data_IF_726333849749
#
_entry.id   IF_726333849749
#
_cell.length_a   1.000
_cell.length_b   1.000
_cell.length_c   1.000
_cell.angle_alpha   90.00
_cell.angle_beta   90.00
_cell.angle_gamma   90.00
#
_symmetry.space_group_name_H-M   'P 1'
#
loop_
_entity.id
_entity.type
_entity.pdbx_description
1 polymer ?
#
# COMPACT_ATOMS: atom_id res chain seq x y z
N UNK A 1 65.36 -28.63 -27.32
CA UNK A 1 63.84 -28.72 -27.57
C UNK A 1 62.95 -29.37 -26.31
N UNK A 2 62.63 -28.42 -25.79
CA UNK A 2 61.12 -28.73 -24.27
C UNK A 2 60.05 -28.59 -24.78
N UNK A 3 59.23 -29.59 -25.15
CA UNK A 3 58.15 -29.22 -25.08
C UNK A 3 57.12 -28.68 -23.92
N UNK A 4 56.30 -28.09 -24.36
CA UNK A 4 55.50 -27.37 -23.32
C UNK A 4 54.40 -28.40 -22.54
N UNK A 5 54.34 -28.31 -21.30
CA UNK A 5 53.49 -28.82 -20.38
C UNK A 5 52.07 -28.08 -20.43
N UNK A 6 50.92 -29.22 -21.57
CA UNK A 6 49.61 -29.17 -21.25
C UNK A 6 48.58 -28.93 -19.94
N UNK A 7 48.16 -27.93 -19.64
CA UNK A 7 47.38 -27.58 -18.55
C UNK A 7 45.93 -28.21 -18.76
N UNK A 8 46.22 -29.61 -18.17
CA UNK A 8 44.67 -30.28 -18.16
C UNK A 8 43.45 -29.18 -17.17
N UNK A 9 42.63 -28.71 -17.69
CA UNK A 9 41.87 -28.41 -16.81
C UNK A 9 40.70 -29.02 -15.82
N UNK A 10 41.04 -29.14 -14.70
CA UNK A 10 40.52 -30.33 -13.57
C UNK A 10 38.61 -30.49 -13.79
N UNK A 11 38.53 -31.22 -14.49
CA UNK A 11 36.64 -31.24 -14.57
C UNK A 11 36.51 -31.27 -13.32
N UNK A 12 35.67 -31.18 -12.31
CA UNK A 12 34.94 -30.80 -11.14
C UNK A 12 33.92 -31.16 -11.16
N UNK A 13 33.70 -32.39 -11.06
CA UNK A 13 32.57 -33.58 -10.62
C UNK A 13 31.43 -33.37 -9.62
N UNK A 14 30.29 -32.67 -9.83
CA UNK A 14 29.52 -32.11 -8.49
C UNK A 14 29.61 -33.73 -7.78
N UNK A 15 29.39 -34.05 -6.45
CA UNK A 15 29.52 -34.84 -5.43
C UNK A 15 28.45 -35.64 -5.79
N UNK A 16 27.84 -36.77 -5.82
CA UNK A 16 26.90 -37.43 -6.35
C UNK A 16 25.73 -37.60 -5.12
N UNK A 17 26.00 -37.37 -3.86
CA UNK A 17 25.08 -36.66 -2.71
C UNK A 17 24.70 -35.22 -2.51
N UNK A 18 25.12 -34.00 -3.46
CA UNK A 18 24.66 -33.29 -3.89
C UNK A 18 23.95 -32.87 -4.86
N UNK A 19 24.09 -33.91 -5.88
CA UNK A 19 23.32 -34.18 -7.51
C UNK A 19 22.48 -34.42 -6.69
N UNK A 20 22.02 -35.30 -5.84
CA UNK A 20 20.85 -36.55 -5.39
C UNK A 20 19.99 -35.65 -4.65
N UNK A 21 20.35 -34.31 -3.85
CA UNK A 21 19.87 -33.53 -3.48
C UNK A 21 19.57 -32.66 -4.19
N UNK A 22 20.32 -31.92 -5.39
CA UNK A 22 19.28 -31.14 -6.22
C UNK A 22 18.33 -31.56 -7.07
N UNK A 23 18.46 -33.05 -7.53
CA UNK A 23 17.15 -33.87 -7.84
C UNK A 23 16.32 -33.99 -6.85
N UNK A 24 16.65 -34.32 -5.68
CA UNK A 24 15.03 -34.49 -4.35
C UNK A 24 14.59 -32.95 -4.63
N UNK A 25 15.17 -31.95 -4.71
CA UNK A 25 14.95 -30.27 -4.49
C UNK A 25 14.02 -30.04 -6.13
N UNK A 26 14.35 -30.79 -6.77
CA UNK A 26 13.43 -31.00 -8.39
C UNK A 26 12.22 -31.93 -8.50
N UNK A 27 11.97 -32.15 -7.69
CA UNK A 27 10.89 -33.25 -7.42
C UNK A 27 10.00 -32.16 -6.75
N UNK A 28 9.94 -31.70 -5.62
CA UNK A 28 9.21 -31.03 -4.68
C UNK A 28 8.84 -29.80 -5.28
N UNK A 29 9.63 -29.20 -6.09
CA UNK A 29 8.89 -28.08 -7.26
C UNK A 29 7.94 -28.50 -8.11
N UNK A 30 6.84 -28.12 -8.37
CA UNK A 30 5.87 -28.67 -9.41
C UNK A 30 6.08 -28.14 -10.51
N UNK A 31 6.88 -28.79 -11.83
CA UNK A 31 7.37 -28.26 -12.50
C UNK A 31 5.96 -28.85 -13.69
N UNK A 32 5.21 -27.70 -13.61
CA UNK A 32 4.19 -27.39 -15.03
C UNK A 32 5.03 -27.17 -15.91
N UNK A 33 5.43 -28.47 -16.78
CA UNK A 33 5.85 -27.74 -18.05
C UNK A 33 4.88 -27.78 -18.75
N UNK A 34 4.55 -26.21 -19.42
CA UNK A 34 4.57 -24.87 -20.05
C UNK A 34 5.68 -23.85 -20.31
N UNK A 35 5.35 -22.95 -21.24
CA UNK A 35 6.34 -21.90 -20.93
C UNK A 35 4.99 -21.09 -20.18
N UNK A 36 6.24 -20.29 -19.13
CA UNK A 36 4.80 -19.52 -18.42
C UNK A 36 3.49 -19.07 -18.83
N UNK A 37 2.90 -18.85 -18.75
CA UNK A 37 1.89 -18.21 -19.23
C UNK A 37 2.09 -17.08 -19.16
N UNK A 38 2.10 -16.51 -20.15
CA UNK A 38 2.55 -14.95 -20.03
C UNK A 38 0.71 -14.32 -19.31
N UNK A 39 1.36 -13.37 -19.02
CA UNK A 39 0.45 -12.39 -18.32
C UNK A 39 -1.09 -12.04 -18.93
N UNK A 40 -1.56 -12.43 -18.89
CA UNK A 40 -3.08 -11.63 -19.46
C UNK A 40 -2.80 -10.12 -19.70
N UNK A 41 -3.38 -9.64 -20.94
CA UNK A 41 -3.01 -7.89 -21.03
C UNK A 41 -3.43 -7.12 -19.35
N UNK A 42 -4.72 -7.30 -19.31
CA UNK A 42 -5.07 -6.88 -17.91
C UNK A 42 -4.47 -6.71 -16.77
N UNK A 43 -3.86 -7.61 -16.53
CA UNK A 43 -2.68 -7.84 -15.21
C UNK A 43 -1.83 -6.72 -15.54
N UNK A 44 -0.90 -7.20 -16.67
CA UNK A 44 0.37 -6.45 -16.97
C UNK A 44 -0.12 -5.27 -17.12
N UNK A 45 -1.26 -4.70 -17.24
CA UNK A 45 -1.65 -3.12 -17.25
C UNK A 45 -1.73 -2.67 -15.62
N UNK A 46 -2.24 -3.31 -15.11
CA UNK A 46 -2.30 -3.13 -13.61
C UNK A 46 -0.78 -3.33 -12.86
N UNK A 47 -0.36 -3.97 -12.75
CA UNK A 47 1.36 -4.78 -12.43
C UNK A 47 1.89 -3.20 -13.07
N UNK A 48 1.88 -2.91 -14.29
CA UNK A 48 3.18 -1.67 -14.58
C UNK A 48 2.61 -0.28 -14.13
N UNK A 49 1.15 0.07 -14.26
CA UNK A 49 0.84 1.25 -13.54
C UNK A 49 1.16 1.11 -12.10
N UNK A 50 0.72 -0.04 -10.98
CA UNK A 50 0.90 -0.33 -9.93
C UNK A 50 2.68 0.03 -9.36
N UNK A 51 3.32 -0.47 -10.39
CA UNK A 51 5.07 -0.22 -10.49
C UNK A 51 4.99 1.19 -10.20
N UNK A 52 4.57 2.11 -11.47
CA UNK A 52 5.15 3.46 -11.44
C UNK A 52 4.37 4.43 -10.30
N UNK A 53 3.45 3.62 -9.72
CA UNK A 53 2.61 4.74 -9.02
C UNK A 53 3.37 4.63 -7.74
N UNK A 54 4.11 3.30 -7.41
CA UNK A 54 4.99 2.86 -6.11
C UNK A 54 6.07 3.54 -6.30
N UNK A 55 7.27 3.12 -7.28
CA UNK A 55 8.59 3.53 -7.79
C UNK A 55 8.82 4.64 -8.64
N UNK A 56 8.18 4.92 -8.90
CA UNK A 56 8.43 6.70 -9.46
C UNK A 56 7.44 7.70 -8.80
N UNK A 57 5.93 7.70 -9.05
CA UNK A 57 5.38 8.54 -8.16
C UNK A 57 5.43 9.20 -7.21
N UNK A 58 5.35 7.64 -6.01
CA UNK A 58 5.23 7.97 -4.83
C UNK A 58 6.65 8.83 -4.34
N UNK A 59 8.09 8.28 -4.29
CA UNK A 59 9.22 9.14 -4.56
C UNK A 59 9.44 10.32 -4.54
N UNK A 60 8.48 10.55 -6.05
CA UNK A 60 8.73 12.23 -6.06
C UNK A 60 7.37 13.17 -5.06
N UNK A 61 6.20 12.51 -4.91
CA UNK A 61 5.25 12.87 -3.58
C UNK A 61 6.27 13.21 -2.35
N UNK A 62 6.89 12.07 -2.00
CA UNK A 62 7.29 11.94 -0.84
C UNK A 62 8.45 13.08 -0.43
N UNK A 63 9.09 13.94 -1.45
CA UNK A 63 9.74 15.01 -1.13
C UNK A 63 9.18 16.16 -1.62
N UNK A 64 7.97 16.16 -2.42
CA UNK A 64 7.23 17.40 -2.48
C UNK A 64 6.38 17.53 -1.16
N UNK A 65 5.87 16.26 -0.55
CA UNK A 65 5.12 16.80 0.39
C UNK A 65 5.48 16.89 1.85
N UNK A 66 7.11 16.02 2.02
CA UNK A 66 7.92 16.82 2.99
C UNK A 66 7.99 18.46 3.33
N UNK A 67 8.69 18.71 2.11
CA UNK A 67 9.05 20.11 2.13
C UNK A 67 7.59 21.18 2.53
N UNK A 68 6.28 20.97 2.08
CA UNK A 68 5.62 21.83 2.67
C UNK A 68 5.06 21.64 3.30
N UNK A 69 4.94 20.34 4.44
CA UNK A 69 4.25 20.10 5.47
C UNK A 69 5.16 19.92 6.41
N UNK A 70 6.59 20.07 6.25
CA UNK A 70 7.55 20.60 7.34
C UNK A 70 7.29 22.09 7.70
N UNK A 71 7.13 22.61 6.65
CA UNK A 71 7.08 24.07 6.43
C UNK A 71 5.55 24.73 7.69
N UNK A 72 4.53 24.46 6.93
CA UNK A 72 3.12 24.24 7.44
C UNK A 72 3.53 23.94 9.13
N UNK A 73 4.26 22.65 9.58
CA UNK A 73 4.14 22.42 10.94
C UNK A 73 5.06 23.08 11.66
N UNK A 74 6.32 23.96 11.08
CA UNK A 74 6.71 25.07 11.63
C UNK A 74 6.17 26.34 11.69
N UNK A 75 5.15 26.89 11.14
CA UNK A 75 4.24 27.97 11.30
C UNK A 75 3.49 27.92 11.78
N UNK A 76 2.83 26.72 11.78
CA UNK A 76 1.47 26.06 12.83
C UNK A 76 1.70 26.81 14.59
N UNK A 77 3.14 25.59 14.92
CA UNK A 77 4.03 25.72 16.19
C UNK A 77 3.96 27.60 16.32
N UNK A 78 4.57 28.11 15.63
CA UNK A 78 4.81 29.44 15.69
C UNK A 78 3.57 30.39 15.69
N UNK A 79 2.45 30.61 15.17
CA UNK A 79 0.97 30.95 15.10
C UNK A 79 0.15 30.33 16.23
N UNK A 80 -0.02 28.99 16.33
CA UNK A 80 -0.90 28.43 16.73
C UNK A 80 -0.39 27.55 18.14
N UNK A 81 0.69 27.18 18.43
CA UNK A 81 1.67 26.75 19.47
C UNK A 81 1.07 25.26 19.37
N UNK A 82 0.52 24.67 18.00
CA UNK A 82 0.38 23.51 18.15
C UNK A 82 0.83 22.40 18.60
N UNK A 83 2.04 22.53 19.17
CA UNK A 83 2.75 21.27 19.80
C UNK A 83 2.56 21.47 21.40
N UNK A 84 1.83 22.42 21.57
CA UNK A 84 1.55 22.71 23.34
C UNK A 84 0.20 22.96 23.48
N UNK A 85 -1.20 22.04 22.36
CA UNK A 85 -2.31 21.96 22.66
C UNK A 85 -2.61 21.04 23.42
N UNK A 86 -3.68 21.48 24.49
CA UNK A 86 -4.43 20.77 25.19
C UNK A 86 -5.99 20.65 24.49
N UNK A 87 -6.79 20.21 25.38
CA UNK A 87 -8.59 20.08 24.91
C UNK A 87 -9.24 21.67 24.91
N UNK A 88 -8.89 22.41 25.61
CA UNK A 88 -8.89 23.69 25.98
C UNK A 88 -9.03 24.71 24.46
N UNK A 89 -8.41 24.51 23.90
CA UNK A 89 -6.95 25.02 23.07
C UNK A 89 -6.82 24.92 21.92
N UNK A 90 -7.11 23.23 21.49
CA UNK A 90 -6.80 22.77 20.47
C UNK A 90 -7.50 23.28 19.00
N UNK A 91 -6.98 23.20 18.02
CA UNK A 91 -7.51 23.49 16.66
C UNK A 91 -8.42 22.17 16.05
N UNK A 92 -9.35 22.41 16.28
CA UNK A 92 -10.68 21.67 15.93
C UNK A 92 -10.62 21.35 14.32
N UNK A 93 -10.18 22.62 13.46
CA UNK A 93 -10.22 22.99 11.74
C UNK A 93 -8.93 23.61 11.65
N UNK A 94 -8.61 23.24 10.31
CA UNK A 94 -7.35 24.38 9.68
C UNK A 94 -7.42 25.75 9.54
N UNK A 95 -6.58 25.70 10.17
CA UNK A 95 -6.60 27.70 10.67
C UNK A 95 -6.71 28.43 9.46
N UNK A 96 -6.22 28.25 8.17
CA UNK A 96 -5.86 28.81 6.95
C UNK A 96 -7.32 28.67 6.12
N UNK A 97 -7.90 27.55 6.05
CA UNK A 97 -9.37 27.84 5.54
C UNK A 97 -10.08 27.21 5.93
N UNK A 98 -9.99 26.93 7.32
CA UNK A 98 -11.36 26.80 8.44
C UNK A 98 -12.34 25.91 7.58
N UNK A 99 -11.89 24.96 6.81
CA UNK A 99 -13.04 23.75 6.14
C UNK A 99 -12.43 22.32 6.28
N UNK A 100 -11.35 22.10 6.88
CA UNK A 100 -10.93 20.51 7.03
C UNK A 100 -10.94 20.83 8.87
N UNK A 101 -11.77 19.56 9.54
CA UNK A 101 -11.60 19.64 10.59
C UNK A 101 -10.56 18.36 10.66
N UNK A 102 -9.71 18.65 11.49
CA UNK A 102 -8.31 18.19 12.08
C UNK A 102 -8.44 16.99 12.84
N UNK A 103 -7.62 15.36 12.54
CA UNK A 103 -8.30 14.61 12.91
C UNK A 103 -7.24 13.99 13.73
N UNK A 104 -7.37 14.29 15.40
CA UNK A 104 -6.84 14.14 16.56
C UNK A 104 -6.89 12.82 16.72
N UNK A 105 -7.81 11.75 16.43
CA UNK A 105 -7.97 10.39 16.56
C UNK A 105 -6.55 9.76 16.08
N UNK A 106 -6.03 10.14 14.85
CA UNK A 106 -4.59 9.98 14.29
C UNK A 106 -3.55 9.97 14.86
N UNK A 107 -3.27 10.70 15.76
CA UNK A 107 -2.24 10.82 16.41
C UNK A 107 -1.89 10.24 17.61
N UNK A 108 -1.05 10.53 18.69
CA UNK A 108 -0.27 9.79 20.16
C UNK A 108 -1.21 8.70 20.43
N UNK A 109 -1.45 7.71 19.66
CA UNK A 109 -2.83 6.43 20.06
C UNK A 109 -3.75 7.22 20.44
N UNK A 110 -4.45 8.41 20.25
CA UNK A 110 -5.97 8.70 20.98
C UNK A 110 -6.64 7.76 20.60
N UNK A 111 -6.39 7.30 19.21
CA UNK A 111 -7.78 6.33 19.72
C UNK A 111 -7.72 4.75 19.98
N UNK A 112 -6.57 4.26 20.23
CA UNK A 112 -6.37 3.23 21.01
C UNK A 112 -6.62 3.33 22.67
N UNK A 113 -6.22 4.54 22.93
CA UNK A 113 -6.28 4.95 24.62
C UNK A 113 -7.73 5.11 25.02
N UNK A 114 -8.64 6.15 24.30
CA UNK A 114 -9.46 7.03 24.85
C UNK A 114 -10.26 6.33 23.52
N UNK A 115 -10.44 5.81 22.45
CA UNK A 115 -11.74 5.99 21.38
C UNK A 115 -12.62 6.74 21.01
N UNK A 116 -13.27 7.59 21.59
CA UNK A 116 -14.15 8.60 21.17
C UNK A 116 -14.19 9.45 22.54
N UNK A 117 -13.72 9.41 23.41
CA UNK A 117 -13.25 10.49 24.69
C UNK A 117 -12.43 11.43 24.34
N UNK A 118 -12.85 12.32 23.44
CA UNK A 118 -12.11 13.69 23.10
C UNK A 118 -11.19 14.44 23.91
N UNK A 119 -12.07 14.35 25.18
CA UNK A 119 -11.75 14.72 26.31
C UNK A 119 -10.17 14.66 26.85
N UNK A 120 -10.09 13.13 26.96
CA UNK A 120 -8.86 12.91 27.10
C UNK A 120 -7.63 12.36 26.29
N UNK A 121 -7.65 13.11 24.88
CA UNK A 121 -6.86 13.00 23.63
C UNK A 121 -5.82 13.69 24.18
N UNK A 122 -4.49 13.74 23.81
CA UNK A 122 -3.41 13.99 23.87
C UNK A 122 -3.40 14.78 22.33
N UNK A 123 -3.59 16.52 22.46
CA UNK A 123 -3.92 17.32 21.55
C UNK A 123 -2.31 17.87 21.13
N UNK A 124 -0.97 17.54 21.45
CA UNK A 124 0.31 17.89 20.90
C UNK A 124 0.59 17.27 19.88
N UNK A 125 1.18 18.25 19.02
CA UNK A 125 1.51 17.84 17.59
C UNK A 125 3.07 18.30 17.80
N UNK A 126 3.32 16.98 17.64
CA UNK A 126 4.75 16.95 18.19
C UNK A 126 6.17 17.36 17.20
N UNK A 127 5.14 16.88 15.77
CA UNK A 127 6.17 16.52 14.29
C UNK A 127 5.39 16.74 13.43
N UNK A 128 6.32 17.46 12.05
CA UNK A 128 5.12 17.40 11.06
C UNK A 128 4.84 16.07 10.68
N UNK A 129 5.42 14.94 11.43
CA UNK A 129 4.62 13.51 10.67
C UNK A 129 3.50 13.59 11.62
N UNK A 130 2.88 13.90 12.53
CA UNK A 130 1.94 14.36 13.31
C UNK A 130 0.69 15.18 12.63
N UNK A 131 1.35 16.50 11.71
CA UNK A 131 0.79 17.20 11.34
C UNK A 131 -0.13 16.31 10.44
N UNK A 132 0.91 15.96 9.87
CA UNK A 132 0.11 15.25 8.44
C UNK A 132 -0.62 14.33 8.73
N UNK A 133 -0.73 13.39 9.75
CA UNK A 133 -1.87 12.57 10.14
C UNK A 133 -3.36 13.14 10.43
N UNK A 134 -3.03 14.14 11.02
CA UNK A 134 -4.66 14.97 11.27
C UNK A 134 -5.06 15.82 9.79
N UNK A 135 -4.31 15.24 8.41
CA UNK A 135 -4.69 15.42 7.37
C UNK A 135 -5.31 14.27 6.59
N UNK A 136 -5.25 13.15 7.48
CA UNK A 136 -5.68 11.85 6.74
C UNK A 136 -6.82 10.72 7.60
N UNK A 137 -7.72 9.98 6.97
CA UNK A 137 -7.93 8.66 7.24
C UNK A 137 -7.42 8.33 8.36
N UNK A 138 -7.95 7.24 9.43
CA UNK A 138 -7.01 6.81 10.34
C UNK A 138 -6.02 5.85 9.84
N UNK A 139 -6.91 5.04 8.67
CA UNK A 139 -6.36 3.69 8.06
C UNK A 139 -5.15 3.79 7.06
N UNK A 140 -4.48 5.17 6.97
CA UNK A 140 -3.76 6.20 6.12
C UNK A 140 -2.50 6.44 7.41
N UNK A 141 -2.78 5.92 8.26
CA UNK A 141 -1.79 6.99 9.46
C UNK A 141 -0.65 6.15 10.11
N UNK A 142 -0.56 4.99 9.25
CA UNK A 142 0.17 3.95 9.82
C UNK A 142 1.72 4.10 9.66
N UNK A 143 2.00 5.02 9.12
CA UNK A 143 3.59 5.48 8.46
C UNK A 143 4.08 6.00 9.93
N UNK A 144 5.80 5.95 9.99
CA UNK A 144 6.62 6.77 11.01
C UNK A 144 7.18 7.86 10.31
N UNK A 145 7.74 7.77 9.09
CA UNK A 145 8.22 9.15 8.39
C UNK A 145 7.09 9.47 7.58
N UNK A 146 7.66 10.44 6.53
CA UNK A 146 7.35 10.67 5.42
C UNK A 146 8.34 9.93 4.17
N UNK A 147 8.59 8.84 4.65
CA UNK A 147 9.49 8.20 3.79
C UNK A 147 8.89 6.79 2.65
N UNK A 148 9.60 5.82 3.15
CA UNK A 148 9.23 4.62 2.63
C UNK A 148 7.71 3.73 2.88
N UNK A 149 7.67 4.00 4.49
CA UNK A 149 6.50 3.82 5.39
C UNK A 149 5.29 4.40 4.80
N UNK A 150 5.57 6.36 4.19
CA UNK A 150 4.23 6.50 3.70
C UNK A 150 3.65 6.17 2.55
N UNK A 151 2.84 5.68 2.26
CA UNK A 151 2.07 5.05 1.01
C UNK A 151 1.93 6.09 -0.23
N UNK A 152 1.45 5.87 -1.33
CA UNK A 152 0.70 6.44 -2.13
C UNK A 152 -0.76 7.27 -1.45
N UNK A 153 -1.45 6.43 -0.48
CA UNK A 153 -2.85 6.60 -0.23
C UNK A 153 -2.74 8.00 0.85
N UNK A 154 -1.58 8.09 1.70
CA UNK A 154 -0.71 9.22 2.61
C UNK A 154 -0.83 10.25 1.61
N UNK A 155 0.28 9.96 0.50
CA UNK A 155 0.82 11.02 -0.35
C UNK A 155 -0.27 12.07 -0.98
N UNK A 156 -1.41 10.92 -1.32
CA UNK A 156 -2.32 11.65 -2.35
C UNK A 156 -3.25 12.46 -1.24
N UNK A 157 -3.56 11.68 -0.57
CA UNK A 157 -4.45 12.72 0.83
C UNK A 157 -4.15 13.57 1.40
N UNK A 158 -2.72 13.75 1.48
CA UNK A 158 -2.38 15.20 2.06
C UNK A 158 -2.36 15.90 1.30
N UNK A 159 -2.09 15.71 -0.13
CA UNK A 159 -2.49 16.52 -1.43
C UNK A 159 -3.50 16.82 -1.37
N UNK A 160 -4.40 16.49 -1.57
CA UNK A 160 -5.83 16.96 -1.24
C UNK A 160 -6.46 17.15 -0.11
N UNK A 161 -5.95 17.16 1.07
CA UNK A 161 -6.47 17.88 2.27
C UNK A 161 -5.60 19.16 2.48
N UNK A 162 -4.83 19.50 2.23
CA UNK A 162 -3.65 20.32 2.79
C UNK A 162 -3.73 21.95 1.90
N UNK A 163 -4.69 22.87 1.91
CA UNK A 163 -4.87 23.57 0.84
C UNK A 163 -4.13 24.58 0.72
N UNK A 164 -2.12 24.32 1.23
CA UNK A 164 -1.04 25.02 0.55
C UNK A 164 -0.43 24.45 -0.58
N UNK A 165 -1.35 23.44 -1.35
CA UNK A 165 -0.51 22.58 -1.95
C UNK A 165 -1.54 23.11 -3.13
N UNK A 166 -0.80 23.76 -4.59
CA UNK A 166 -1.87 24.19 -5.39
C UNK A 166 -3.04 23.60 -6.22
N UNK A 167 -3.87 24.57 -6.61
CA UNK A 167 -5.25 23.66 -6.96
C UNK A 167 -4.99 22.84 -7.82
N UNK A 168 -4.23 22.98 -9.31
CA UNK A 168 -3.59 22.03 -10.11
C UNK A 168 -3.09 20.74 -10.01
N UNK A 169 -2.28 20.64 -8.73
CA UNK A 169 -1.69 19.46 -8.21
C UNK A 169 -2.94 18.68 -7.42
N UNK A 170 -3.47 19.59 -6.66
CA UNK A 170 -4.62 18.80 -5.80
C UNK A 170 -5.33 17.87 -6.87
N UNK A 171 -6.12 18.90 -8.27
CA UNK A 171 -6.95 18.62 -8.51
C UNK A 171 -6.73 16.94 -9.13
N UNK A 172 -5.71 17.20 -9.91
CA UNK A 172 -4.65 15.92 -10.06
C UNK A 172 -4.35 15.01 -9.60
N UNK A 173 -4.16 15.49 -8.19
CA UNK A 173 -3.88 14.10 -6.85
C UNK A 173 -5.02 13.50 -6.80
N UNK A 174 -6.37 14.04 -6.51
CA UNK A 174 -7.51 13.65 -6.30
C UNK A 174 -8.14 12.30 -7.52
N UNK A 175 -7.95 12.79 -8.62
CA UNK A 175 -8.24 11.98 -9.88
C UNK A 175 -7.25 10.78 -9.96
N UNK A 176 -5.90 11.18 -9.88
CA UNK A 176 -4.65 9.76 -9.20
C UNK A 176 -5.82 8.64 -8.43
N UNK A 177 -6.12 9.60 -6.95
CA UNK A 177 -6.46 8.41 -6.16
C UNK A 177 -7.76 7.83 -6.08
N UNK A 178 -8.19 8.29 -6.69
CA UNK A 178 -9.78 7.63 -7.27
C UNK A 178 -9.84 6.16 -8.44
N UNK A 179 -8.62 7.38 -9.45
CA UNK A 179 -9.35 6.43 -11.17
C UNK A 179 -7.80 5.46 -10.49
N UNK A 180 -6.58 6.10 -10.13
CA UNK A 180 -5.77 4.83 -9.82
C UNK A 180 -5.10 4.30 -8.83
N UNK A 181 -5.08 4.81 -7.62
CA UNK A 181 -4.65 3.94 -6.36
C UNK A 181 -5.81 3.33 -6.12
N UNK A 182 -6.72 3.69 -5.41
CA UNK A 182 -8.01 3.15 -5.34
C UNK A 182 -8.32 1.96 -5.93
N UNK A 183 -8.50 1.95 -7.74
CA UNK A 183 -8.68 1.36 -8.06
C UNK A 183 -7.73 0.04 -8.42
N UNK A 184 -6.50 0.05 -8.20
CA UNK A 184 -5.67 -0.63 -8.51
C UNK A 184 -5.26 -1.21 -6.81
N UNK A 185 -5.55 -0.72 -5.82
CA UNK A 185 -6.14 -1.53 -4.27
C UNK A 185 -7.23 -2.44 -4.09
N UNK A 186 -7.82 -2.13 -5.05
CA UNK A 186 -9.08 -2.94 -4.65
C UNK A 186 -9.36 -3.42 -6.79
N UNK A 187 -8.55 -4.48 -6.65
CA UNK A 187 -8.23 -4.60 -8.28
C UNK A 187 -9.16 -5.42 -8.90
N UNK A 188 -10.14 -4.73 -9.60
CA UNK A 188 -11.25 -5.92 -10.86
C UNK A 188 -9.87 -5.61 -12.53
N UNK A 189 -9.24 -6.69 -12.27
CA UNK A 189 -8.56 -6.92 -13.88
C UNK A 189 -9.05 -6.44 -15.16
N UNK A 190 -10.94 -6.22 -15.06
CA UNK A 190 -11.32 -5.99 -16.13
C UNK A 190 -11.38 -4.40 -15.97
N UNK A 191 -10.84 -3.91 -15.32
CA UNK A 191 -11.38 -2.11 -15.22
C UNK A 191 -9.84 -1.68 -16.10
N UNK A 192 -8.32 -2.39 -16.00
CA UNK A 192 -7.02 -2.50 -16.85
C UNK A 192 -7.30 -2.50 -18.02
N UNK A 193 -8.65 -1.86 -18.98
CA UNK A 193 -8.52 -1.89 -20.33
C UNK A 193 -7.11 -0.93 -21.01
N UNK A 194 -6.85 -0.49 -22.40
CA UNK A 194 -6.20 -0.40 -22.74
C UNK A 194 -6.43 1.79 -22.59
N UNK A 195 -7.36 1.73 -22.81
CA UNK A 195 -7.87 3.16 -22.12
C UNK A 195 -7.56 3.70 -20.53
N UNK A 196 -7.87 2.93 -19.79
CA UNK A 196 -7.26 2.84 -18.51
C UNK A 196 -5.81 3.21 -18.27
N UNK A 197 -5.39 1.83 -18.97
CA UNK A 197 -3.44 2.20 -19.17
C UNK A 197 -3.33 3.84 -19.51
N UNK A 198 -3.89 4.15 -20.97
CA UNK A 198 -3.35 5.85 -21.12
C UNK A 198 -3.70 6.74 -20.21
N UNK A 199 -4.63 6.53 -19.70
CA UNK A 199 -5.34 7.59 -18.85
C UNK A 199 -4.37 7.45 -17.66
N UNK A 200 -4.14 6.77 -17.23
CA UNK A 200 -3.19 6.47 -15.52
C UNK A 200 -1.71 7.21 -16.18
N UNK A 201 -1.39 7.10 -17.24
CA UNK A 201 -0.09 7.95 -17.57
C UNK A 201 -0.19 9.05 -18.06
N UNK A 202 -0.98 9.70 -18.61
CA UNK A 202 -1.52 10.79 -18.80
C UNK A 202 -1.60 11.36 -17.55
N UNK A 203 -2.39 10.78 -16.43
CA UNK A 203 -2.47 11.42 -15.24
C UNK A 203 -1.32 11.97 -14.50
N UNK A 204 -0.42 10.79 -14.27
CA UNK A 204 1.00 10.37 -14.08
C UNK A 204 2.21 11.51 -14.05
N UNK A 205 1.36 11.74 -15.80
CA UNK A 205 2.62 12.97 -16.47
C UNK A 205 1.79 14.03 -16.06
N UNK A 206 0.78 14.25 -15.95
CA UNK A 206 0.30 15.87 -15.44
C UNK A 206 0.58 16.06 -13.79
N UNK A 207 0.47 15.17 -13.01
CA UNK A 207 1.01 14.99 -12.07
C UNK A 207 2.54 16.03 -11.89
N UNK A 208 3.66 14.88 -12.46
CA UNK A 208 4.89 15.46 -12.14
C UNK A 208 5.41 16.67 -12.86
N UNK A 209 4.08 17.12 -14.01
CA UNK A 209 4.64 18.27 -14.16
C UNK A 209 4.02 19.61 -13.93
N UNK A 210 2.99 19.41 -12.82
CA UNK A 210 2.06 20.51 -11.82
C UNK A 210 2.76 20.52 -10.63
N UNK A 211 3.80 19.26 -10.22
CA UNK A 211 4.46 19.16 -8.95
C UNK A 211 5.79 20.18 -9.00
N UNK A 212 6.31 20.84 -10.20
CA UNK A 212 6.90 21.68 -10.22
C UNK A 212 8.82 21.68 -9.97
N UNK A 213 8.82 20.26 -10.37
CA UNK A 213 10.54 19.63 -9.93
C UNK A 213 11.23 20.37 -10.50
N UNK A 214 12.80 20.39 -10.76
CA UNK A 214 13.59 21.14 -11.85
C UNK A 214 13.28 20.30 -12.92
N UNK A 215 14.14 21.37 -13.81
CA UNK A 215 13.82 20.53 -15.42
C UNK A 215 14.61 19.21 -15.52
N UNK A 216 16.07 18.74 -15.17
CA UNK A 216 16.17 18.06 -15.13
C UNK A 216 15.62 16.96 -14.82
N UNK A 217 15.18 16.66 -13.00
CA UNK A 217 13.98 15.96 -12.38
C UNK A 217 12.70 15.57 -13.32
N UNK A 218 12.18 16.46 -13.38
CA UNK A 218 11.33 16.35 -14.52
C UNK A 218 11.41 15.81 -15.89
N UNK A 219 12.51 15.63 -16.12
CA UNK A 219 12.87 15.26 -17.45
C UNK A 219 13.21 13.57 -17.28
N UNK A 220 14.03 13.11 -16.23
CA UNK A 220 14.03 12.40 -15.77
C UNK A 220 12.81 11.05 -15.75
N UNK A 221 12.17 11.42 -14.83
CA UNK A 221 11.01 11.30 -13.92
C UNK A 221 9.89 10.73 -16.01
N UNK A 222 9.90 11.75 -16.25
CA UNK A 222 8.92 11.72 -17.37
C UNK A 222 9.49 10.44 -18.51
N UNK A 223 10.99 10.59 -18.70
CA UNK A 223 11.73 9.80 -19.15
C UNK A 223 11.09 8.26 -19.17
N UNK A 224 11.33 7.75 -17.67
CA UNK A 224 11.20 6.76 -16.59
C UNK A 224 9.61 6.16 -17.03
N UNK A 225 8.26 7.23 -16.93
CA UNK A 225 7.35 6.78 -17.15
C UNK A 225 6.71 6.91 -18.54
N UNK A 226 7.91 7.25 -19.96
CA UNK A 226 7.34 6.62 -21.00
C UNK A 226 8.08 5.41 -21.23
N UNK A 227 9.01 5.60 -20.60
CA UNK A 227 9.94 3.76 -20.90
C UNK A 227 9.06 2.85 -20.61
N UNK A 228 8.29 2.72 -19.21
CA UNK A 228 6.90 1.85 -18.52
C UNK A 228 6.03 1.93 -19.50
N UNK A 229 5.51 3.38 -20.04
CA UNK A 229 4.19 3.32 -21.01
C UNK A 229 5.04 2.71 -21.92
N UNK A 230 5.62 2.68 -22.58
CA UNK A 230 6.06 2.09 -24.60
C UNK A 230 6.46 0.21 -24.18
N UNK A 231 7.36 0.43 -23.19
CA UNK A 231 8.05 -1.35 -22.88
C UNK A 231 7.70 -2.01 -21.39
N UNK A 232 6.54 -1.47 -20.87
CA UNK A 232 6.24 -1.98 -19.88
C UNK A 232 6.00 -3.21 -20.28
N UNK A 233 4.96 -3.60 -21.18
CA UNK A 233 4.35 -4.76 -21.34
C UNK A 233 5.29 -5.83 -21.71
N UNK A 234 6.27 -5.33 -22.49
CA UNK A 234 7.42 -6.62 -22.74
C UNK A 234 7.95 -6.73 -21.98
N UNK A 235 8.47 -6.08 -20.97
CA UNK A 235 9.53 -5.82 -19.74
C UNK A 235 8.79 -6.75 -18.77
N UNK A 236 7.39 -7.02 -18.69
CA UNK A 236 6.35 -7.87 -17.89
C UNK A 236 6.46 -9.23 -18.21
N UNK A 237 6.27 -9.20 -19.84
CA UNK A 237 6.35 -10.46 -20.65
C UNK A 237 7.27 -11.28 -20.29
N UNK A 238 7.43 -12.50 -20.64
CA UNK A 238 8.52 -13.54 -20.28
C UNK A 238 9.41 -13.77 -21.92
N UNK A 239 9.18 -12.62 -23.02
CA UNK A 239 10.06 -13.08 -23.67
C UNK A 239 11.10 -12.35 -24.11
N UNK A 240 12.24 -12.62 -23.84
CA UNK A 240 13.55 -12.66 -23.82
C UNK A 240 13.77 -11.12 -23.07
N UNK A 241 14.14 -11.83 -21.22
CA UNK A 241 14.63 -10.35 -20.92
C UNK A 241 16.32 -11.09 -20.34
N UNK A 242 16.97 -9.83 -20.39
CA UNK A 242 18.50 -10.49 -20.12
C UNK A 242 18.34 -10.36 -18.21
N UNK A 243 19.66 -11.09 -17.59
CA UNK A 243 19.29 -11.56 -16.41
C UNK A 243 19.23 -10.33 -15.52
N UNK A 244 20.01 -9.14 -15.78
CA UNK A 244 20.07 -8.25 -15.09
C UNK A 244 18.36 -7.27 -14.80
N UNK A 245 17.87 -7.42 -15.80
CA UNK A 245 16.14 -7.11 -15.94
C UNK A 245 15.23 -8.15 -15.14
N UNK A 246 15.51 -9.13 -15.51
CA UNK A 246 15.02 -10.43 -14.57
C UNK A 246 15.25 -9.92 -12.79
N UNK A 247 16.24 -10.00 -12.62
CA UNK A 247 17.17 -9.14 -11.21
C UNK A 247 15.98 -8.44 -10.39
N UNK A 248 16.18 -6.88 -11.43
CA UNK A 248 15.59 -6.13 -10.94
C UNK A 248 13.93 -6.23 -10.59
N UNK A 249 13.21 -7.02 -12.13
CA UNK A 249 11.65 -7.20 -12.21
C UNK A 249 11.13 -8.04 -10.70
N UNK A 250 12.42 -8.93 -10.44
CA UNK A 250 12.18 -9.83 -9.32
C UNK A 250 12.17 -8.99 -7.79
N UNK A 251 13.40 -8.04 -7.64
CA UNK A 251 13.20 -7.35 -6.16
C UNK A 251 12.03 -6.67 -6.27
N UNK A 252 11.51 -5.17 -7.21
CA UNK A 252 10.14 -4.92 -7.72
C UNK A 252 8.62 -5.66 -6.98
N UNK A 253 9.24 -6.75 -7.66
CA UNK A 253 7.80 -7.45 -7.45
C UNK A 253 7.91 -8.28 -5.98
N UNK A 254 9.14 -8.37 -5.38
CA UNK A 254 9.12 -8.70 -3.90
C UNK A 254 9.07 -7.59 -3.18
N UNK A 255 9.21 -6.36 -3.16
CA UNK A 255 9.51 -5.23 -2.53
C UNK A 255 7.27 -5.04 -2.67
N UNK A 256 6.38 -5.11 -3.88
CA UNK A 256 5.12 -5.00 -3.99
C UNK A 256 4.55 -6.05 -3.69
N UNK A 257 5.00 -7.10 -3.79
CA UNK A 257 4.49 -8.14 -2.50
C UNK A 257 4.36 -8.22 -1.06
N UNK A 258 5.50 -7.48 -0.50
CA UNK A 258 5.34 -7.04 1.34
C UNK A 258 4.52 -5.56 1.17
N UNK A 259 4.38 -5.17 0.51
CA UNK A 259 3.70 -3.85 0.46
C UNK A 259 2.21 -4.50 0.04
N UNK A 260 1.94 -5.22 -0.26
CA UNK A 260 0.38 -5.80 -0.70
C UNK A 260 0.12 -6.52 0.06
N UNK A 261 1.09 -7.57 0.97
CA UNK A 261 0.87 -8.33 1.80
C UNK A 261 0.10 -7.12 3.45
N UNK A 262 1.16 -6.35 3.53
CA UNK A 262 0.75 -5.20 4.39
C UNK A 262 -0.12 -4.44 4.53
N UNK A 263 -1.37 -4.32 3.45
CA UNK A 263 -1.97 -3.75 2.99
C UNK A 263 -3.31 -4.74 3.25
N UNK A 264 -2.82 -5.95 2.64
CA UNK A 264 -3.83 -7.10 3.30
C UNK A 264 -3.82 -7.66 4.52
N UNK A 265 -2.93 -7.58 5.35
CA UNK A 265 -2.84 -7.62 6.73
C UNK A 265 -3.37 -6.22 7.99
N UNK A 266 -3.36 -5.25 7.08
CA UNK A 266 -4.75 -4.30 7.86
C UNK A 266 -5.74 -4.17 7.49
N UNK A 267 -6.47 -5.17 6.47
CA UNK A 267 -7.75 -5.71 6.52
C UNK A 267 -7.91 -7.15 6.71
N UNK A 268 -7.14 -7.64 7.48
CA UNK A 268 -7.44 -9.26 7.90
C UNK A 268 -7.56 -9.44 9.58
N UNK A 269 -6.73 -7.80 10.09
CA UNK A 269 -7.23 -7.67 11.34
C UNK A 269 -8.67 -7.65 11.76
N UNK A 270 -9.15 -6.69 11.29
CA UNK A 270 -10.89 -6.74 11.29
C UNK A 270 -11.48 -7.82 10.77
N UNK A 271 -11.16 -8.46 10.00
CA UNK A 271 -11.75 -10.02 9.46
C UNK A 271 -11.39 -11.06 10.35
N UNK A 272 -10.74 -11.08 10.92
CA UNK A 272 -9.80 -12.01 11.91
C UNK A 272 -10.92 -11.21 13.37
N UNK A 273 -11.11 -10.34 13.54
CA UNK A 273 -12.24 -9.78 14.67
C UNK A 273 -13.55 -10.60 14.63
N UNK A 274 -14.10 -9.76 13.21
CA UNK A 274 -15.21 -10.24 13.18
C UNK A 274 -15.13 -12.26 12.52
N UNK A 275 -15.09 -12.34 12.52
CA UNK A 275 -14.73 -13.80 12.52
C UNK A 275 -14.77 -14.45 13.63
N UNK A 276 -14.13 -13.64 14.87
CA UNK A 276 -13.96 -14.11 15.88
C UNK A 276 -15.39 -13.92 16.68
N UNK A 277 -16.01 -12.83 16.39
CA UNK A 277 -17.27 -12.24 16.91
C UNK A 277 -18.49 -13.21 16.75
N UNK A 278 -17.98 -13.48 15.04
CA UNK A 278 -19.64 -14.49 14.54
C UNK A 278 -19.55 -15.97 15.04
N UNK A 279 -18.27 -16.37 15.02
CA UNK A 279 -17.91 -17.66 15.67
C UNK A 279 -18.12 -17.65 16.82
N UNK A 280 -17.72 -16.54 17.97
CA UNK A 280 -18.43 -16.79 19.47
C UNK A 280 -20.48 -16.17 19.56
N UNK A 281 -20.92 -15.78 18.37
CA UNK A 281 -22.27 -15.41 18.77
C UNK A 281 -22.96 -17.05 17.93
N UNK A 282 -22.03 -17.41 17.21
CA UNK A 282 -22.60 -18.49 16.57
C UNK A 282 -22.63 -19.80 17.53
N UNK A 283 -21.96 -20.29 18.52
CA UNK A 283 -21.68 -21.06 19.67
C UNK A 283 -22.83 -20.54 20.43
N UNK A 284 -23.20 -19.48 21.15
CA UNK A 284 -24.28 -18.72 21.61
C UNK A 284 -25.84 -18.66 21.55
N UNK A 285 -25.66 -18.74 20.08
CA UNK A 285 -27.17 -19.80 19.50
C UNK A 285 -27.54 -21.24 19.26
N UNK A 286 -26.37 -21.59 19.13
CA UNK A 286 -26.46 -23.36 19.40
C UNK A 286 -26.58 -23.72 20.40
N UNK A 287 -25.94 -22.72 21.81
CA UNK A 287 -26.25 -23.20 23.17
C UNK A 287 -27.64 -22.75 23.35
N UNK A 288 -28.05 -21.71 23.05
CA UNK A 288 -29.24 -21.36 23.60
C UNK A 288 -30.69 -22.51 22.46
N UNK A 289 -30.41 -22.92 21.33
CA UNK A 289 -31.06 -23.44 20.64
C UNK A 289 -31.05 -25.01 21.28
N UNK A 290 -30.10 -25.66 21.94
CA UNK A 290 -30.24 -27.05 22.63
C UNK A 290 -30.86 -26.87 23.76
N UNK A 291 -30.73 -25.56 24.64
CA UNK A 291 -31.75 -25.36 25.63
C UNK A 291 -33.42 -25.30 25.24
N UNK A 292 -33.46 -24.47 24.33
CA UNK A 292 -34.96 -24.66 24.11
C UNK A 292 -36.24 -26.15 23.56
N UNK A 293 -35.02 -26.92 22.69
CA UNK A 293 -35.08 -27.92 22.59
C UNK A 293 -35.22 -29.04 23.59
N UNK A 294 -34.56 -28.88 24.73
CA UNK A 294 -34.75 -29.82 26.15
C UNK A 294 -35.96 -29.38 26.62
N UNK A 295 -36.42 -27.79 26.48
CA UNK A 295 -37.32 -27.37 27.09
C UNK A 295 -38.89 -27.82 26.87
N UNK A 296 -38.80 -27.73 25.19
CA UNK A 296 -39.99 -28.56 24.26
C UNK A 296 -39.89 -30.00 24.34
N UNK A 297 -39.01 -30.72 24.67
CA UNK A 297 -39.04 -32.08 25.22
C UNK A 297 -39.57 -32.63 26.13
N UNK A 298 -39.44 -31.56 27.34
CA UNK A 298 -39.96 -32.04 28.57
C UNK A 298 -40.77 -31.36 28.62
N UNK A 299 -41.48 -30.32 28.45
CA UNK A 299 -43.22 -29.81 27.65
C UNK A 299 -43.18 -31.50 27.10
N UNK A 300 -42.96 -31.27 25.98
CA UNK A 300 -43.98 -31.95 25.28
C UNK A 300 -44.29 -33.62 25.79
N UNK A 301 -43.13 -34.87 26.76
CA UNK A 301 -42.78 -35.68 27.00
C UNK A 301 -44.25 -36.12 28.69
N UNK A 302 -45.12 -34.52 28.77
CA UNK A 302 -46.29 -34.19 29.79
C UNK A 302 -47.37 -34.36 29.03
N UNK A 303 -47.53 -34.93 28.16
CA UNK A 303 -48.95 -34.94 27.17
C UNK A 303 -49.29 -36.87 26.63
N UNK A 304 -48.15 -37.52 27.48
CA UNK A 304 -49.16 -38.98 27.06
C UNK A 304 -48.96 -39.45 28.43
N UNK A 305 -50.21 -39.10 29.04
CA UNK A 305 -50.68 -40.11 29.90
C UNK A 305 -52.24 -40.08 30.08
N UNK A 306 -53.00 -40.80 29.13
CA UNK A 306 -53.86 -40.78 29.53
C UNK A 306 -54.69 -42.24 28.58
#
# INVERSE_FOLDING_TARGET
MTEPTEDRPLKRTIPTDLQKKVEEMQIKIPRIAGPPGDLDEEKKRWLIVGICLHSIISPLLRKYVYCIVSSLYRSLVNRNNIDMQGWNRYLWKFPDTNEYYLNYKSINNNYDNWKNDYHMYDYKVMSHVDLSKLFLQPNMTHYSAIDESCDASALLGMITNISLFPPAVQTVAKKIKSEIRNKWAHCDFKDWNAAKYEDSFNLMTQLVKNVGTSSTEEHTILGELNTWATNGQNLVSGLKLGIDIVGEIRQQTQVLSEYALKLSTETESEKNHLQTELNNLKNDLQKRMSNVERRDETNSGGKALW
#
